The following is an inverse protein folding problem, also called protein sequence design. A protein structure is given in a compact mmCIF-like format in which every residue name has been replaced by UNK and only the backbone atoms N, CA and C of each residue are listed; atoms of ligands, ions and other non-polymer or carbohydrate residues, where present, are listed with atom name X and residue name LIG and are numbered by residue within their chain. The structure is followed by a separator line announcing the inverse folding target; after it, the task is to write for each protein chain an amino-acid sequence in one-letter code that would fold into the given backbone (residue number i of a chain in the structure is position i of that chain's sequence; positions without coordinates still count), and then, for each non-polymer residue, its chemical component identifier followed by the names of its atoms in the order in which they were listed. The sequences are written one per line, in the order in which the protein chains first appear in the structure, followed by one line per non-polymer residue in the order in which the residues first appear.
data_IF_104743684872
#
_entry.id   IF_104743684872
#
_cell.length_a   1.000
_cell.length_b   1.000
_cell.length_c   1.000
_cell.angle_alpha   90.00
_cell.angle_beta   90.00
_cell.angle_gamma   90.00
#
_symmetry.space_group_name_H-M   'P 1'
#
loop_
_entity.id
_entity.type
_entity.pdbx_description
1 polymer ?
#
# COMPACT_ATOMS: atom_id res chain seq x y z
N UNK A 1 -37.41 1.83 -6.60
CA UNK A 1 -37.29 0.16 -7.04
C UNK A 1 -35.92 0.48 -7.45
N UNK A 2 -34.70 -0.15 -6.54
CA UNK A 2 -33.32 0.17 -6.97
C UNK A 2 -33.35 -1.26 -8.39
N UNK A 3 -32.84 -0.64 -9.21
CA UNK A 3 -32.41 -1.99 -10.53
C UNK A 3 -31.09 -2.61 -9.76
N UNK A 4 -31.18 -3.51 -9.53
CA UNK A 4 -29.47 -4.63 -9.19
C UNK A 4 -29.40 -4.75 -10.24
N UNK A 5 -28.55 -3.78 -10.72
CA UNK A 5 -27.96 -3.69 -12.00
C UNK A 5 -26.17 -3.76 -11.30
N UNK A 6 -25.59 -4.89 -12.49
CA UNK A 6 -23.96 -5.38 -12.07
C UNK A 6 -23.37 -3.99 -11.99
N UNK A 7 -23.64 -2.88 -12.02
CA UNK A 7 -22.60 -1.54 -12.01
C UNK A 7 -23.00 -1.43 -10.29
N UNK A 8 -23.93 -1.53 -10.22
CA UNK A 8 -24.60 -1.04 -8.69
C UNK A 8 -24.10 -2.06 -7.55
N UNK A 9 -23.62 -3.15 -8.23
CA UNK A 9 -23.68 -4.94 -7.53
C UNK A 9 -21.76 -4.86 -7.24
N UNK A 10 -21.30 -3.75 -7.94
CA UNK A 10 -20.07 -3.87 -8.26
C UNK A 10 -19.73 -2.36 -7.52
N UNK A 11 -20.38 -1.84 -7.80
CA UNK A 11 -19.84 -0.18 -6.48
C UNK A 11 -20.24 -0.80 -5.27
N UNK A 12 -21.15 -1.48 -4.95
CA UNK A 12 -21.24 -1.91 -3.33
C UNK A 12 -19.95 -2.83 -2.97
N UNK A 13 -19.65 -4.06 -3.78
CA UNK A 13 -18.66 -4.62 -3.76
C UNK A 13 -17.55 -4.15 -3.19
N UNK A 14 -17.21 -2.93 -4.14
CA UNK A 14 -15.46 -2.64 -4.38
C UNK A 14 -15.48 -1.70 -2.86
N UNK A 15 -16.81 -0.96 -2.29
CA UNK A 15 -16.71 0.03 -1.20
C UNK A 15 -16.77 -0.71 0.08
N UNK A 16 -17.71 -2.34 0.20
CA UNK A 16 -17.15 -3.49 0.88
C UNK A 16 -16.13 -3.90 1.03
N UNK A 17 -15.14 -4.12 0.03
CA UNK A 17 -14.14 -4.33 -0.07
C UNK A 17 -12.69 -3.39 1.00
N UNK A 18 -12.91 -2.66 0.46
CA UNK A 18 -12.43 -1.19 0.76
C UNK A 18 -12.72 -1.14 2.00
N UNK A 19 -13.66 -1.02 2.49
CA UNK A 19 -14.06 -1.16 4.39
C UNK A 19 -13.44 -2.38 5.23
N UNK A 20 -13.30 -3.47 4.30
CA UNK A 20 -12.89 -4.75 5.11
C UNK A 20 -11.24 -4.54 4.86
N UNK A 21 -10.90 -4.42 3.91
CA UNK A 21 -9.16 -4.05 3.56
C UNK A 21 -8.95 -3.30 4.89
N UNK A 22 -9.37 -1.78 4.96
CA UNK A 22 -8.94 -1.10 5.87
C UNK A 22 -8.83 -1.26 7.55
N UNK A 23 -9.81 -2.30 7.93
CA UNK A 23 -9.97 -3.04 8.92
C UNK A 23 -9.18 -4.02 9.09
N UNK A 24 -8.44 -4.86 7.96
CA UNK A 24 -7.45 -5.80 8.16
C UNK A 24 -6.22 -4.97 8.42
N UNK A 25 -6.04 -4.02 7.59
CA UNK A 25 -4.82 -3.09 7.87
C UNK A 25 -4.77 -2.43 9.20
N UNK A 26 -5.51 -1.68 9.57
CA UNK A 26 -5.82 -1.50 11.38
C UNK A 26 -5.45 -2.76 12.35
N UNK A 27 -5.13 -3.79 11.89
CA UNK A 27 -4.99 -5.13 12.89
C UNK A 27 -3.11 -4.59 12.48
N UNK A 28 -2.31 -4.85 11.98
CA UNK A 28 -1.19 -4.57 11.46
C UNK A 28 -0.47 -3.17 12.16
N UNK A 29 -1.50 -2.06 11.77
CA UNK A 29 -1.36 -0.63 12.62
C UNK A 29 -1.05 -0.58 13.99
N UNK A 30 -2.07 -1.48 14.50
CA UNK A 30 -2.13 -1.91 16.23
C UNK A 30 -0.46 -2.66 16.76
N UNK A 31 -0.57 -3.64 16.02
CA UNK A 31 0.53 -5.26 16.42
C UNK A 31 1.51 -4.84 15.84
N UNK A 32 2.16 -3.50 15.26
CA UNK A 32 3.07 -2.86 15.08
C UNK A 32 3.84 -1.69 15.51
N UNK A 33 2.40 -1.29 15.95
CA UNK A 33 2.21 0.53 16.67
C UNK A 33 3.17 1.14 15.83
N UNK A 34 2.47 1.11 14.89
CA UNK A 34 3.02 2.15 13.68
C UNK A 34 1.04 3.20 13.40
N UNK A 35 1.24 4.08 12.34
CA UNK A 35 0.39 4.95 12.51
C UNK A 35 -0.13 4.55 10.44
N UNK A 36 -1.35 4.67 9.83
CA UNK A 36 -2.19 3.79 8.97
C UNK A 36 -0.57 4.63 7.93
N UNK A 37 -0.32 5.42 8.12
CA UNK A 37 0.62 6.54 6.51
C UNK A 37 1.82 6.23 6.80
N UNK A 38 1.76 5.26 8.24
CA UNK A 38 3.40 4.70 8.21
C UNK A 38 3.49 3.56 7.77
N UNK A 39 2.37 2.57 7.62
CA UNK A 39 1.84 0.81 7.36
C UNK A 39 1.53 1.04 6.04
N UNK A 40 1.34 2.08 5.53
CA UNK A 40 1.24 2.41 3.95
C UNK A 40 2.59 2.96 3.02
N UNK A 41 3.58 3.70 4.14
CA UNK A 41 4.49 3.49 3.74
C UNK A 41 5.75 2.61 3.39
N UNK A 42 5.49 1.63 4.57
CA UNK A 42 6.73 0.78 4.77
C UNK A 42 6.13 -0.79 3.96
N UNK A 43 4.92 -0.98 3.62
CA UNK A 43 4.41 -1.74 2.72
C UNK A 43 4.95 -1.75 1.09
N UNK A 44 5.59 -0.38 0.87
CA UNK A 44 6.27 -0.40 -0.32
C UNK A 44 7.66 -0.87 -0.50
N UNK A 45 8.34 -0.66 0.54
CA UNK A 45 9.47 -1.62 0.86
C UNK A 45 9.81 -3.03 0.91
N UNK A 46 8.76 -3.80 0.91
CA UNK A 46 8.59 -5.25 0.59
C UNK A 46 9.09 -5.50 -1.00
N UNK A 47 9.08 -4.53 -1.76
CA UNK A 47 9.81 -4.81 -3.41
C UNK A 47 11.22 -4.32 -3.31
N UNK A 48 11.82 -3.28 -2.45
CA UNK A 48 13.23 -2.86 -2.37
C UNK A 48 13.61 -1.80 -1.67
N UNK A 49 14.90 -1.85 -1.00
CA UNK A 49 15.02 -0.93 0.49
C UNK A 49 14.99 0.55 0.32
N UNK A 50 14.81 0.95 -0.71
CA UNK A 50 15.08 2.69 -0.97
C UNK A 50 14.33 2.89 -1.79
N UNK A 51 13.98 4.64 -1.88
CA UNK A 51 13.23 4.78 -2.35
C UNK A 51 13.34 6.41 -2.43
N UNK A 52 13.38 7.28 -3.91
CA UNK A 52 13.28 8.98 -3.42
C UNK A 52 12.43 8.96 -2.96
N UNK A 53 12.17 10.68 -2.74
CA UNK A 53 11.26 11.10 -1.91
C UNK A 53 9.92 11.18 -3.07
N UNK A 54 10.36 11.68 -3.94
CA UNK A 54 9.08 11.84 -5.09
C UNK A 54 8.42 10.67 -5.65
N UNK A 55 9.51 9.60 -5.78
CA UNK A 55 8.86 8.39 -5.60
C UNK A 55 7.73 7.81 -5.20
N UNK A 56 8.10 8.24 -3.50
CA UNK A 56 7.21 7.68 -2.29
C UNK A 56 5.70 8.44 -2.97
N UNK A 57 6.48 10.11 -2.82
CA UNK A 57 5.11 10.98 -3.29
C UNK A 57 3.90 10.41 -4.30
N UNK A 58 4.69 9.85 -5.42
CA UNK A 58 3.62 9.00 -6.50
C UNK A 58 3.34 7.94 -6.29
N UNK A 59 3.86 6.70 -5.30
CA UNK A 59 3.47 5.76 -5.07
C UNK A 59 2.16 5.88 -4.06
N UNK A 60 2.52 6.89 -3.36
CA UNK A 60 1.64 6.88 -2.47
C UNK A 60 0.48 7.93 -2.65
N UNK A 61 0.30 8.21 -3.17
CA UNK A 61 -0.77 9.60 -4.15
C UNK A 61 -1.22 10.68 -3.09
N UNK A 62 0.07 11.13 -2.50
CA UNK A 62 0.34 12.94 -1.35
C UNK A 62 1.40 13.77 -1.90
N UNK A 63 1.05 14.07 -1.72
CA UNK A 63 2.13 15.47 -1.46
C UNK A 63 3.90 15.11 -0.76
N UNK A 64 4.85 15.36 -1.81
CA UNK A 64 6.03 15.75 -0.91
C UNK A 64 6.43 15.79 0.49
N UNK A 65 5.54 17.07 0.76
CA UNK A 65 5.52 17.74 2.40
C UNK A 65 5.01 16.30 3.16
N UNK A 66 3.67 15.67 2.95
CA UNK A 66 3.41 14.37 3.34
C UNK A 66 4.27 13.04 3.36
N UNK A 67 4.86 13.28 2.90
CA UNK A 67 5.61 11.75 2.65
C UNK A 67 6.95 12.64 3.51
N UNK A 68 7.49 13.53 3.55
CA UNK A 68 8.29 14.24 4.56
C UNK A 68 7.94 13.95 6.01
N UNK A 69 6.64 14.34 6.52
CA UNK A 69 6.12 14.23 7.53
C UNK A 69 6.01 12.79 8.04
N UNK A 70 6.17 11.71 6.96
CA UNK A 70 5.66 10.18 7.34
C UNK A 70 7.65 9.93 7.52
N UNK A 71 8.11 9.70 6.93
CA UNK A 71 9.64 10.17 6.95
C UNK A 71 10.20 10.40 7.92
N UNK A 72 9.92 11.89 8.83
CA UNK A 72 10.48 12.06 10.37
C UNK A 72 10.20 11.48 10.88
N UNK A 73 8.63 10.76 10.84
CA UNK A 73 8.67 10.21 11.81
C UNK A 73 8.90 8.72 11.81
N UNK A 74 9.05 8.01 10.93
CA UNK A 74 9.87 6.77 10.62
C UNK A 74 11.51 7.02 11.29
N UNK A 75 11.96 8.25 11.03
CA UNK A 75 13.51 8.15 11.24
C UNK A 75 13.97 8.45 12.70
N UNK A 76 12.53 9.09 13.55
CA UNK A 76 12.46 8.96 15.01
C UNK A 76 12.47 7.80 15.98
N UNK A 77 11.60 7.04 15.12
CA UNK A 77 11.34 5.65 15.58
C UNK A 77 12.90 4.58 14.83
N UNK A 78 13.67 5.33 14.28
CA UNK A 78 14.66 4.30 13.72
C UNK A 78 14.82 3.59 13.07
N UNK A 79 13.57 3.66 11.59
CA UNK A 79 13.02 2.19 11.17
C UNK A 79 13.86 2.78 9.59
N UNK A 80 13.53 3.91 9.54
CA UNK A 80 14.76 4.90 8.11
C UNK A 80 15.38 5.99 8.55
N UNK A 81 16.66 5.66 7.17
CA UNK A 81 17.06 7.18 7.56
C UNK A 81 17.41 8.11 5.68
N UNK A 82 17.36 8.81 5.98
CA UNK A 82 17.72 9.51 4.81
C UNK A 82 19.14 9.86 4.37
N UNK A 83 19.51 9.97 2.93
CA UNK A 83 20.57 10.14 2.53
C UNK A 83 20.54 10.87 1.39
N UNK A 84 21.44 12.20 1.06
CA UNK A 84 21.34 13.00 -0.31
C UNK A 84 21.70 12.23 -1.27
N UNK A 85 21.37 11.85 -2.39
CA UNK A 85 21.57 11.25 -3.60
C UNK A 85 22.77 11.56 -3.85
N UNK A 86 23.70 10.90 -4.17
CA UNK A 86 25.56 11.07 -4.90
C UNK A 86 25.23 11.83 -6.05
N UNK A 87 23.78 10.94 -6.96
CA UNK A 87 24.30 11.71 -9.01
C UNK A 87 22.97 12.93 -8.85
N UNK A 88 22.55 13.04 -7.68
CA UNK A 88 21.84 14.30 -7.54
C UNK A 88 21.40 14.85 -6.21
N UNK A 89 22.19 15.90 -6.00
CA UNK A 89 22.01 16.41 -4.31
C UNK A 89 20.71 17.30 -4.07
N UNK A 90 19.79 17.09 -4.92
CA UNK A 90 18.29 17.92 -4.82
C UNK A 90 17.44 16.53 -4.67
N UNK A 91 17.71 14.88 -5.00
CA UNK A 91 16.65 13.82 -4.53
C UNK A 91 17.32 13.72 -3.12
N UNK A 92 16.30 13.52 -2.14
CA UNK A 92 16.76 12.82 -0.77
C UNK A 92 16.19 10.99 -1.19
N UNK A 93 17.31 10.07 -0.62
CA UNK A 93 16.82 8.83 -0.82
C UNK A 93 16.67 8.34 0.43
N UNK A 94 15.46 7.47 0.67
CA UNK A 94 15.52 7.00 2.27
C UNK A 94 15.68 5.57 1.95
N UNK A 95 16.21 4.85 3.01
CA UNK A 95 16.58 3.52 2.79
C UNK A 95 16.63 3.10 4.51
N UNK A 96 15.93 1.61 4.25
CA UNK A 96 15.62 0.92 5.48
C UNK A 96 16.87 1.12 6.45
N UNK A 97 16.63 1.26 7.66
CA UNK A 97 17.80 1.12 8.95
C UNK A 97 18.11 -0.92 9.14
N UNK A 98 18.71 -1.37 10.10
CA UNK A 98 18.98 -2.81 10.25
C UNK A 98 17.31 -2.65 10.73
N UNK A 99 16.97 -1.91 12.01
CA UNK A 99 16.11 -2.18 12.67
C UNK A 99 14.70 -2.36 11.72
N UNK A 100 15.13 -1.31 10.93
CA UNK A 100 13.68 -0.99 9.62
C UNK A 100 13.71 -2.40 8.82
N UNK A 101 14.46 -2.80 8.24
CA UNK A 101 14.33 -4.13 7.68
C UNK A 101 13.94 -5.09 8.33
N UNK A 102 14.50 -5.40 9.55
CA UNK A 102 13.79 -6.42 10.27
C UNK A 102 12.29 -6.12 10.73
N UNK A 103 11.90 -5.01 11.06
CA UNK A 103 10.63 -4.76 10.78
C UNK A 103 9.73 -4.90 9.61
N UNK A 104 9.92 -4.28 8.50
CA UNK A 104 9.79 -4.65 7.42
C UNK A 104 8.91 -6.55 7.08
N UNK A 105 10.33 -7.06 7.09
CA UNK A 105 10.19 -8.18 7.21
C UNK A 105 9.30 -9.19 7.65
N UNK A 106 9.15 -8.67 9.66
CA UNK A 106 7.94 -9.38 10.12
C UNK A 106 6.49 -8.41 9.76
N UNK A 107 6.82 -7.61 8.89
CA UNK A 107 5.27 -6.71 8.76
C UNK A 107 4.78 -7.78 7.13
N UNK A 108 6.02 -8.35 6.36
CA UNK A 108 5.81 -9.04 5.20
C UNK A 108 5.17 -10.12 5.45
N UNK A 109 5.76 -10.99 6.49
CA UNK A 109 5.78 -12.45 7.21
C UNK A 109 4.03 -12.80 7.43
N UNK A 110 4.10 -11.52 8.25
CA UNK A 110 2.65 -11.31 8.90
C UNK A 110 1.38 -10.89 7.84
N UNK A 111 2.07 -10.36 6.78
CA UNK A 111 0.77 -10.26 5.89
C UNK A 111 0.43 -11.76 5.01
N UNK A 112 1.72 -12.19 5.17
CA UNK A 112 1.88 -13.47 3.82
C UNK A 112 0.66 -14.58 4.93
N UNK A 113 1.09 -14.50 6.19
CA UNK A 113 0.40 -15.62 7.12
C UNK A 113 -0.81 -15.12 7.02
N UNK A 114 -1.50 -13.99 7.27
CA UNK A 114 -3.05 -13.45 7.13
C UNK A 114 -3.39 -13.68 6.20
N UNK A 115 -3.17 -13.25 4.55
CA UNK A 115 -3.93 -13.46 3.12
C UNK A 115 -3.63 -14.90 2.98
N UNK A 116 -3.00 -15.76 4.01
CA UNK A 116 -3.19 -17.38 4.10
C UNK A 116 -4.12 -17.87 5.14
N UNK A 117 -4.42 -17.22 5.77
CA UNK A 117 -5.64 -17.29 6.48
C UNK A 117 -6.74 -17.35 5.63
N UNK A 118 -6.87 -16.08 5.26
CA UNK A 118 -8.07 -15.69 4.16
C UNK A 118 -8.42 -16.18 3.14
N UNK A 119 -7.41 -16.82 2.32
CA UNK A 119 -7.27 -17.99 1.19
C UNK A 119 -8.16 -19.13 1.93
N UNK A 120 -7.66 -19.71 2.91
CA UNK A 120 -8.15 -20.82 3.60
C UNK A 120 -9.62 -20.60 3.83
N UNK A 121 -10.32 -19.47 4.07
CA UNK A 121 -11.79 -19.26 3.99
C UNK A 121 -12.70 -19.44 2.42
N UNK A 122 -11.90 -19.14 1.69
CA UNK A 122 -12.19 -19.13 0.17
C UNK A 122 -12.76 -20.85 0.08
N UNK A 123 -13.77 -21.24 -0.77
CA UNK A 123 -14.31 -22.36 -1.21
C UNK A 123 -12.95 -22.93 -1.81
N UNK A 124 -12.66 -24.20 -1.85
CA UNK A 124 -11.83 -24.80 -2.66
C UNK A 124 -11.45 -24.45 -4.01
N UNK A 125 -10.72 -24.50 -4.86
CA UNK A 125 -10.56 -24.04 -6.29
C UNK A 125 -11.32 -22.52 -6.75
N UNK A 126 -11.81 -21.78 -5.53
CA UNK A 126 -12.36 -19.94 -6.09
C UNK A 126 -10.70 -19.35 -6.31
N UNK A 127 -9.94 -19.74 -5.24
CA UNK A 127 -8.68 -18.91 -4.99
C UNK A 127 -8.02 -18.00 -6.21
N UNK A 128 -7.84 -19.33 -6.83
CA UNK A 128 -6.68 -18.19 -8.59
C UNK A 128 -8.22 -17.83 -9.15
N UNK A 129 -8.78 -17.92 -9.26
CA UNK A 129 -10.20 -17.27 -9.94
C UNK A 129 -10.33 -15.61 -9.23
N UNK A 130 -10.32 -16.25 -8.21
CA UNK A 130 -10.46 -14.79 -6.73
C UNK A 130 -9.13 -13.97 -7.31
N UNK A 131 -8.21 -14.07 -7.48
CA UNK A 131 -7.22 -13.33 -7.40
C UNK A 131 -6.87 -13.19 -9.10
N UNK A 132 -7.06 -13.61 -10.30
CA UNK A 132 -7.83 -13.03 -11.74
C UNK A 132 -8.39 -11.98 -11.95
N UNK A 133 -9.62 -12.43 -11.00
CA UNK A 133 -10.45 -11.60 -10.77
C UNK A 133 -10.43 -10.18 -10.07
N UNK A 134 -9.35 -10.14 -9.25
CA UNK A 134 -9.16 -8.84 -8.65
C UNK A 134 -7.87 -8.38 -9.59
N UNK A 135 -7.05 -9.05 -9.89
CA UNK A 135 -5.58 -8.32 -11.02
C UNK A 135 -6.78 -7.63 -12.11
N UNK A 136 -7.83 -8.01 -12.69
CA UNK A 136 -8.26 -7.58 -13.61
C UNK A 136 -8.94 -6.63 -13.27
N UNK A 137 -9.35 -6.74 -12.05
CA UNK A 137 -10.47 -5.13 -11.57
C UNK A 137 -9.38 -4.28 -11.25
N UNK A 138 -8.35 -4.24 -10.72
CA UNK A 138 -7.05 -3.43 -10.46
C UNK A 138 -6.66 -2.83 -11.78
N UNK A 139 -6.59 -3.45 -12.94
CA UNK A 139 -5.97 -3.05 -14.05
C UNK A 139 -7.07 -2.21 -14.79
N UNK A 140 -7.93 -2.86 -15.14
CA UNK A 140 -9.32 -1.81 -15.02
C UNK A 140 -9.39 -0.31 -14.34
N UNK A 141 -9.20 -0.52 -13.46
CA UNK A 141 -9.27 1.10 -12.53
C UNK A 141 -8.51 1.76 -12.80
N UNK A 142 -6.85 1.15 -12.56
CA UNK A 142 -5.12 2.20 -13.15
C UNK A 142 -5.91 2.70 -14.83
N UNK A 143 -6.29 2.03 -15.77
CA UNK A 143 -6.73 2.57 -17.10
C UNK A 143 -7.77 3.68 -16.66
N UNK A 144 -8.96 3.63 -16.21
CA UNK A 144 -9.65 4.72 -16.10
C UNK A 144 -8.95 5.63 -15.16
N UNK A 145 -8.06 5.81 -14.21
CA UNK A 145 -7.40 6.40 -13.36
C UNK A 145 -6.81 7.40 -14.65
N UNK A 146 -5.95 6.58 -14.97
CA UNK A 146 -5.13 7.41 -16.23
C UNK A 146 -5.72 8.04 -17.41
N UNK A 147 -6.76 7.54 -17.76
CA UNK A 147 -7.71 8.43 -18.70
C UNK A 147 -8.51 9.66 -18.11
N UNK A 148 -8.92 10.11 -16.82
CA UNK A 148 -9.30 11.05 -16.33
C UNK A 148 -8.84 11.51 -15.43
N UNK A 149 -7.01 11.44 -15.08
CA UNK A 149 -6.78 12.08 -14.25
C UNK A 149 -5.63 12.75 -15.28
N UNK A 150 -5.24 12.41 -16.63
CA UNK A 150 -4.12 13.04 -17.43
C UNK A 150 -4.83 14.29 -17.78
N UNK A 151 -6.06 14.56 -17.71
CA UNK A 151 -6.90 15.92 -18.18
C UNK A 151 -7.10 16.80 -17.35
N UNK A 152 -6.10 16.82 -16.60
CA UNK A 152 -6.59 17.82 -15.42
C UNK A 152 -5.13 18.79 -15.00
N UNK A 153 -4.15 18.88 -16.42
CA UNK A 153 -3.30 19.58 -16.13
C UNK A 153 -3.84 21.15 -16.95
#
# INVERSE_FOLDING_TARGET
MSSDTIEHRMANLIFTLRQKCYTKDMYFVHSFNITLAEYNCLVLFFSRDSYGVKDLAKALDITPGGVTRIITSLEKKGIVKRQISREDRRNIIVSLTKKGSNMVERLREASVELHGKILDQMEPGSQETVLMALQHLTEAIDGWVVEHTQNKK
#
